data_IF_485149078048
#
_entry.id   IF_485149078048
#
_cell.length_a   1.000
_cell.length_b   1.000
_cell.length_c   1.000
_cell.angle_alpha   90.00
_cell.angle_beta   90.00
_cell.angle_gamma   90.00
#
_symmetry.space_group_name_H-M   'P 1'
#
loop_
_entity.id
_entity.type
_entity.pdbx_description
1 polymer ?
#
# COMPACT_ATOMS: atom_id res chain seq x y z
N UNK A 1 -26.84 1.78 8.67
CA UNK A 1 -25.71 1.07 9.52
C UNK A 1 -25.60 0.03 8.76
N UNK A 2 -24.30 -0.02 8.38
CA UNK A 2 -24.05 -1.14 6.96
C UNK A 2 -23.66 -2.48 8.09
N UNK A 3 -24.41 -3.75 7.21
CA UNK A 3 -24.15 -5.01 7.65
C UNK A 3 -23.19 -5.59 6.74
N UNK A 4 -22.05 -6.61 6.61
CA UNK A 4 -21.67 -7.24 5.77
C UNK A 4 -21.79 -8.68 5.73
N UNK A 5 -22.47 -9.35 4.60
CA UNK A 5 -22.77 -10.92 4.71
C UNK A 5 -22.85 -11.38 3.60
N UNK A 6 -22.43 -12.58 2.98
CA UNK A 6 -22.52 -13.43 2.22
C UNK A 6 -23.00 -13.00 1.21
N UNK A 7 -22.79 -12.30 -0.03
CA UNK A 7 -23.24 -11.64 -1.58
C UNK A 7 -22.80 -10.56 -1.32
N UNK A 8 -22.09 -9.90 -0.26
CA UNK A 8 -21.59 -8.31 -0.51
C UNK A 8 -20.45 -8.45 -1.19
N UNK A 9 -20.75 -7.34 -1.19
CA UNK A 9 -19.55 -7.10 -2.44
C UNK A 9 -18.89 -5.56 -2.12
N UNK A 10 -18.03 -5.07 -2.51
CA UNK A 10 -17.11 -3.90 -2.72
C UNK A 10 -15.90 -3.45 -1.72
N UNK A 11 -15.73 -2.38 -1.91
CA UNK A 11 -14.39 -2.43 -1.20
C UNK A 11 -14.08 -2.50 0.57
N UNK A 12 -15.51 -2.47 1.06
CA UNK A 12 -15.43 -2.30 2.12
C UNK A 12 -15.70 -3.50 2.70
N UNK A 13 -15.70 -5.09 1.79
CA UNK A 13 -15.31 -6.99 2.00
C UNK A 13 -13.78 -6.50 1.53
N UNK A 14 -13.32 -5.87 0.86
CA UNK A 14 -12.07 -5.93 0.29
C UNK A 14 -11.10 -5.62 1.60
N UNK A 15 -11.49 -4.23 2.21
CA UNK A 15 -10.72 -4.16 3.75
C UNK A 15 -10.77 -4.98 4.80
N UNK A 16 -12.15 -5.43 5.01
CA UNK A 16 -12.25 -6.75 5.57
C UNK A 16 -11.31 -8.08 5.71
N UNK A 17 -11.31 -8.30 4.81
CA UNK A 17 -10.62 -9.64 3.83
C UNK A 17 -9.11 -9.35 4.05
N UNK A 18 -8.41 -8.26 3.72
CA UNK A 18 -7.18 -7.87 4.06
C UNK A 18 -6.79 -7.53 5.54
N UNK A 19 -7.77 -7.37 6.17
CA UNK A 19 -7.45 -7.42 8.02
C UNK A 19 -7.64 -8.82 8.10
N UNK A 20 -8.49 -9.42 8.41
CA UNK A 20 -8.49 -10.86 8.03
C UNK A 20 -7.60 -11.56 7.63
N UNK A 21 -7.05 -11.80 6.46
CA UNK A 21 -5.53 -12.21 6.02
C UNK A 21 -4.51 -11.57 7.55
N UNK A 22 -4.26 -10.12 7.27
CA UNK A 22 -3.15 -9.84 8.46
C UNK A 22 -3.22 -10.40 9.94
N UNK A 23 -4.52 -10.32 10.09
CA UNK A 23 -4.74 -10.86 11.59
C UNK A 23 -4.05 -12.82 12.00
N UNK A 24 -4.12 -13.54 11.07
CA UNK A 24 -3.50 -14.76 10.76
C UNK A 24 -4.04 -15.66 12.12
N UNK A 25 -5.40 -15.98 12.45
CA UNK A 25 -5.93 -16.69 13.61
C UNK A 25 -5.89 -18.06 13.36
N UNK A 26 -5.33 -18.79 14.85
CA UNK A 26 -4.94 -20.09 14.65
C UNK A 26 -6.43 -21.32 14.37
N UNK A 27 -6.16 -22.32 13.13
CA UNK A 27 -7.71 -22.55 13.06
C UNK A 27 -8.65 -22.35 12.37
N UNK A 28 -8.19 -21.18 11.11
CA UNK A 28 -8.72 -21.33 9.77
C UNK A 28 -9.19 -22.62 8.88
N UNK A 29 -10.14 -23.01 9.29
CA UNK A 29 -10.38 -23.82 7.91
C UNK A 29 -10.84 -23.75 6.71
N UNK A 30 -10.33 -23.83 5.56
CA UNK A 30 -11.15 -22.99 4.21
C UNK A 30 -11.49 -24.92 3.83
N UNK A 31 -12.61 -24.86 2.96
CA UNK A 31 -13.37 -25.52 2.06
C UNK A 31 -12.04 -26.28 0.93
N UNK A 32 -10.82 -25.05 0.54
CA UNK A 32 -9.80 -25.44 -0.57
C UNK A 32 -8.77 -26.02 0.38
N UNK A 33 -8.42 -27.09 -0.07
CA UNK A 33 -6.86 -27.93 0.26
C UNK A 33 -5.95 -27.02 0.13
N UNK A 34 -5.78 -25.67 -0.67
CA UNK A 34 -4.31 -25.08 -0.59
C UNK A 34 -5.04 -23.70 -0.15
N UNK A 35 -3.96 -22.73 0.98
CA UNK A 35 -3.84 -22.15 1.08
C UNK A 35 -4.14 -21.32 2.61
N UNK A 36 -3.14 -20.59 3.20
CA UNK A 36 -3.68 -20.07 4.41
C UNK A 36 -3.91 -18.52 4.35
N UNK A 37 -4.68 -18.17 3.39
CA UNK A 37 -4.80 -16.31 3.84
C UNK A 37 -6.12 -16.37 2.12
N UNK A 38 -6.98 -15.68 2.68
CA UNK A 38 -8.31 -15.17 1.68
C UNK A 38 -7.76 -14.97 0.37
N UNK A 39 -8.66 -15.15 -0.64
CA UNK A 39 -8.56 -13.74 -1.83
C UNK A 39 -9.26 -12.60 -1.04
N UNK A 40 -8.63 -11.30 -1.73
CA UNK A 40 -8.99 -10.30 -1.15
C UNK A 40 -9.80 -9.34 -2.18
N UNK A 41 -10.50 -10.40 -2.96
CA UNK A 41 -11.30 -9.79 -4.41
C UNK A 41 -12.69 -8.91 -4.00
N UNK A 42 -12.85 -8.66 -2.87
CA UNK A 42 -14.22 -7.66 -2.41
C UNK A 42 -15.41 -8.34 -2.84
N UNK A 43 -15.10 -9.84 -2.80
CA UNK A 43 -16.89 -10.54 -2.87
C UNK A 43 -16.86 -11.40 -1.50
N UNK A 44 -18.19 -11.12 -0.44
CA UNK A 44 -18.30 -11.98 0.53
C UNK A 44 -18.54 -13.34 0.27
N UNK A 45 -17.88 -14.14 -0.24
CA UNK A 45 -17.58 -15.49 -0.83
C UNK A 45 -18.01 -16.59 1.11
N UNK A 46 -17.86 -17.47 0.42
CA UNK A 46 -17.95 -18.56 1.35
C UNK A 46 -17.06 -18.68 2.37
N UNK A 47 -15.56 -18.47 1.87
CA UNK A 47 -14.85 -18.20 2.31
C UNK A 47 -14.20 -17.87 3.26
N UNK A 48 -15.24 -16.21 2.94
CA UNK A 48 -14.93 -14.82 3.56
C UNK A 48 -15.81 -15.00 5.25
N UNK A 49 -17.38 -15.79 5.04
CA UNK A 49 -17.88 -16.02 6.26
C UNK A 49 -17.79 -16.99 6.80
N UNK A 50 -17.02 -17.91 6.54
CA UNK A 50 -15.92 -19.12 7.45
C UNK A 50 -14.76 -18.30 8.16
N UNK A 51 -14.32 -17.16 7.79
CA UNK A 51 -12.90 -16.70 7.74
C UNK A 51 -13.92 -15.67 9.37
N UNK A 52 -15.07 -15.02 9.13
CA UNK A 52 -15.50 -14.21 9.60
C UNK A 52 -16.22 -14.65 10.91
N UNK A 53 -16.74 -16.39 10.89
CA UNK A 53 -17.05 -17.14 11.92
C UNK A 53 -15.96 -17.51 12.87
N UNK A 54 -14.81 -18.06 12.00
CA UNK A 54 -13.64 -18.26 12.74
C UNK A 54 -12.92 -16.64 13.84
N UNK A 55 -12.91 -15.67 13.70
CA UNK A 55 -12.51 -14.61 13.88
C UNK A 55 -13.38 -14.52 15.00
N UNK A 56 -15.02 -14.82 14.94
CA UNK A 56 -16.16 -14.04 15.90
C UNK A 56 -15.74 -15.07 16.70
N UNK A 57 -15.54 -16.41 16.45
CA UNK A 57 -15.60 -17.52 17.77
C UNK A 57 -13.75 -16.91 18.35
N UNK A 58 -13.08 -16.81 17.66
CA UNK A 58 -11.98 -16.68 18.82
C UNK A 58 -11.93 -15.55 19.65
N UNK A 59 -12.70 -14.44 18.88
CA UNK A 59 -12.72 -12.70 19.50
C UNK A 59 -14.05 -13.51 20.71
N UNK A 60 -14.55 -14.26 21.03
CA UNK A 60 -15.89 -14.42 21.72
C UNK A 60 -17.37 -13.89 21.45
N UNK A 61 -17.25 -13.61 20.23
CA UNK A 61 -18.50 -12.78 20.00
C UNK A 61 -19.54 -14.17 19.30
N UNK A 62 -20.67 -13.55 18.83
CA UNK A 62 -21.83 -14.57 18.79
C UNK A 62 -21.26 -14.95 16.73
N UNK A 63 -21.08 -15.82 16.62
CA UNK A 63 -20.50 -16.64 15.55
C UNK A 63 -22.26 -16.52 14.57
N UNK A 64 -22.66 -15.25 14.10
CA UNK A 64 -23.50 -15.65 13.01
C UNK A 64 -23.06 -15.57 11.24
N UNK A 65 -21.42 -15.13 11.33
CA UNK A 65 -20.88 -14.95 10.14
C UNK A 65 -20.94 -12.97 9.61
N UNK A 66 -21.81 -12.71 10.38
CA UNK A 66 -22.22 -11.33 10.01
C UNK A 66 -20.93 -10.55 10.37
N UNK A 67 -20.89 -9.07 9.21
CA UNK A 67 -20.44 -8.21 10.01
C UNK A 67 -20.65 -7.23 10.56
N UNK A 68 -21.19 -6.64 11.61
CA UNK A 68 -21.77 -5.49 12.11
C UNK A 68 -20.79 -4.96 13.18
N UNK A 69 -21.53 -3.58 14.07
CA UNK A 69 -20.51 -2.45 14.18
C UNK A 69 -19.64 -3.37 15.44
N UNK A 70 -20.35 -4.40 16.01
CA UNK A 70 -19.92 -4.85 17.16
C UNK A 70 -18.25 -6.01 16.40
N UNK A 71 -18.87 -6.23 15.72
CA UNK A 71 -17.72 -7.38 14.71
C UNK A 71 -16.55 -6.52 13.95
N UNK A 72 -16.88 -5.49 13.24
CA UNK A 72 -16.12 -4.53 13.03
C UNK A 72 -15.61 -3.76 14.12
N UNK A 73 -15.55 -3.64 15.28
CA UNK A 73 -14.99 -2.89 16.48
C UNK A 73 -14.13 -3.82 16.67
N UNK A 74 -14.45 -5.28 16.93
CA UNK A 74 -13.37 -6.26 17.26
C UNK A 74 -12.21 -6.54 16.44
N UNK A 75 -12.05 -6.35 15.14
CA UNK A 75 -11.59 -6.73 13.81
C UNK A 75 -10.53 -5.68 13.64
N UNK A 76 -11.37 -4.20 13.92
CA UNK A 76 -10.48 -3.14 14.16
C UNK A 76 -9.50 -3.33 15.34
N UNK A 77 -9.90 -3.66 16.75
CA UNK A 77 -8.83 -3.76 17.58
C UNK A 77 -8.05 -4.72 17.36
N UNK A 78 -8.45 -6.10 17.36
CA UNK A 78 -7.64 -7.28 17.24
C UNK A 78 -6.57 -6.75 15.62
N UNK A 79 -6.57 -6.28 14.91
CA UNK A 79 -5.44 -5.34 13.91
C UNK A 79 -4.87 -4.23 14.36
N UNK A 80 -5.35 -3.48 15.39
CA UNK A 80 -3.95 -2.57 15.80
C UNK A 80 -3.22 -3.20 17.22
N UNK A 81 -3.50 -4.34 17.92
CA UNK A 81 -3.05 -5.08 18.64
C UNK A 81 -1.68 -6.06 17.79
N UNK A 82 -2.36 -6.67 16.99
CA UNK A 82 -1.26 -7.42 16.36
C UNK A 82 -0.72 -6.28 15.33
N UNK A 83 -1.02 -5.54 15.16
CA UNK A 83 -0.17 -4.40 14.58
C UNK A 83 1.23 -3.87 15.61
N UNK A 84 0.85 -3.80 16.54
CA UNK A 84 1.43 -3.43 17.99
C UNK A 84 2.57 -4.42 18.10
N UNK A 85 1.74 -5.45 18.18
CA UNK A 85 3.01 -6.82 18.49
C UNK A 85 3.65 -7.16 17.45
N UNK A 86 3.74 -6.86 15.99
CA UNK A 86 4.85 -7.01 15.29
C UNK A 86 5.65 -5.34 15.15
N UNK A 87 5.26 -4.32 15.95
CA UNK A 87 5.93 -2.92 16.37
C UNK A 87 6.79 -3.20 16.98
N UNK A 88 6.40 -3.88 18.01
CA UNK A 88 7.18 -3.39 19.22
C UNK A 88 6.76 -4.83 20.41
N UNK A 89 6.57 -5.94 20.40
CA UNK A 89 6.60 -6.81 21.39
C UNK A 89 5.72 -6.76 22.78
N UNK A 90 6.47 -6.09 23.21
CA UNK A 90 6.79 -5.71 24.85
C UNK A 90 5.90 -4.40 24.79
N UNK A 91 5.19 -3.34 24.05
CA UNK A 91 4.05 -2.19 24.36
C UNK A 91 2.88 -2.71 24.72
N UNK A 92 1.67 -3.50 25.60
CA UNK A 92 1.17 -3.99 25.43
C UNK A 92 0.02 -3.13 26.20
N UNK A 93 -0.07 -1.69 26.54
CA UNK A 93 -0.16 -0.91 27.70
C UNK A 93 -0.10 0.20 26.87
N UNK A 94 -1.25 1.62 26.28
CA UNK A 94 -1.36 2.66 25.74
C UNK A 94 -2.19 2.79 24.04
N UNK A 95 -2.41 4.07 23.75
CA UNK A 95 -2.84 4.10 21.79
C UNK A 95 -2.07 3.85 21.24
N UNK A 96 -1.68 3.56 19.93
CA UNK A 96 -1.06 3.49 19.23
C UNK A 96 -0.37 4.66 18.62
N UNK A 97 0.81 4.69 19.57
CA UNK A 97 1.70 5.92 19.23
C UNK A 97 2.71 5.35 18.24
N UNK A 98 2.61 5.56 17.15
CA UNK A 98 3.60 4.81 16.06
C UNK A 98 5.00 5.81 15.66
N UNK A 99 5.87 5.22 15.71
CA UNK A 99 7.17 6.10 15.62
C UNK A 99 7.25 6.10 14.02
N UNK A 100 8.17 7.59 13.46
CA UNK A 100 8.90 7.69 12.38
C UNK A 100 10.25 7.08 12.15
N UNK A 101 10.51 5.91 11.67
CA UNK A 101 11.43 4.92 11.13
C UNK A 101 12.32 5.59 10.12
N UNK A 102 13.62 5.25 9.36
CA UNK A 102 14.23 5.57 8.57
C UNK A 102 14.08 3.62 8.41
N UNK A 103 13.76 3.80 6.67
CA UNK A 103 14.87 2.55 6.10
C UNK A 103 15.44 2.52 5.11
N UNK A 104 15.84 1.28 4.36
CA UNK A 104 17.07 1.76 3.38
C UNK A 104 16.61 1.33 2.06
N UNK A 105 17.06 2.59 0.92
CA UNK A 105 16.63 2.56 0.03
C UNK A 105 17.83 2.62 -1.26
N UNK A 106 17.57 1.96 -2.33
CA UNK A 106 19.11 1.99 -3.57
C UNK A 106 18.84 3.06 -4.17
N UNK A 107 19.87 3.92 -4.67
CA UNK A 107 20.38 5.03 -5.42
C UNK A 107 20.09 4.53 -6.98
N UNK A 108 19.11 5.39 -7.43
CA UNK A 108 19.10 5.26 -9.03
C UNK A 108 19.72 6.51 -9.79
N UNK A 109 20.33 6.72 -10.85
CA UNK A 109 20.70 7.76 -11.26
C UNK A 109 21.71 8.34 -10.91
N UNK A 110 22.43 9.62 -11.13
CA UNK A 110 24.16 10.08 -11.34
C UNK A 110 23.34 11.79 -10.58
N UNK A 111 24.49 12.08 -9.74
CA UNK A 111 24.54 13.39 -9.58
C UNK A 111 22.91 14.41 -8.93
N UNK A 112 22.83 15.33 -9.52
CA UNK A 112 21.86 15.63 -8.55
C UNK A 112 20.08 15.14 -9.52
N UNK A 113 20.38 14.11 -9.92
CA UNK A 113 19.27 13.44 -10.60
C UNK A 113 19.15 12.29 -10.24
N UNK A 114 19.12 11.80 -8.73
CA UNK A 114 19.46 10.65 -8.01
C UNK A 114 18.18 10.77 -7.12
N UNK A 115 18.02 8.89 -6.88
CA UNK A 115 17.07 9.16 -5.96
C UNK A 115 17.35 9.25 -4.37
N UNK A 116 16.85 9.32 -3.33
CA UNK A 116 16.93 9.03 -2.24
C UNK A 116 17.64 7.59 -1.80
N UNK A 117 19.08 7.63 -1.05
CA UNK A 117 19.49 6.02 -0.63
C UNK A 117 18.67 5.60 0.85
N UNK A 118 17.41 6.43 1.35
CA UNK A 118 16.50 6.15 2.29
C UNK A 118 15.26 6.29 2.14
N UNK A 119 14.46 6.23 2.93
CA UNK A 119 13.34 6.83 2.98
C UNK A 119 12.62 7.09 4.71
N UNK A 120 11.53 7.70 5.21
CA UNK A 120 10.91 7.48 6.31
C UNK A 120 9.62 7.32 6.11
N UNK A 121 9.20 6.01 6.99
CA UNK A 121 7.97 5.69 6.96
C UNK A 121 7.20 5.73 8.50
N UNK A 122 5.57 5.69 8.83
CA UNK A 122 5.68 5.28 10.39
C UNK A 122 5.98 3.81 9.96
N UNK A 123 6.28 3.45 11.68
CA UNK A 123 7.09 1.97 12.07
C UNK A 123 6.30 0.71 11.71
N UNK A 124 4.72 1.03 11.09
CA UNK A 124 3.88 -0.13 11.07
C UNK A 124 4.19 -0.41 9.85
N UNK A 125 4.26 0.55 8.76
CA UNK A 125 4.13 0.93 7.07
C UNK A 125 6.17 0.32 7.26
N UNK A 126 6.91 1.15 7.67
CA UNK A 126 8.21 0.09 7.47
C UNK A 126 8.24 -1.06 7.51
N UNK A 127 7.78 -1.20 8.38
CA UNK A 127 7.77 -3.24 8.53
C UNK A 127 7.30 -3.74 7.45
N UNK A 128 5.91 -3.51 7.03
CA UNK A 128 5.57 -3.82 5.43
C UNK A 128 6.57 -3.80 4.74
N UNK A 129 6.79 -2.34 4.20
CA UNK A 129 7.97 -1.66 3.19
C UNK A 129 9.02 -2.75 3.39
N UNK A 130 9.56 -3.47 4.26
CA UNK A 130 11.02 -3.70 4.78
C UNK A 130 11.15 -5.54 4.47
N UNK A 131 9.45 -5.77 4.10
CA UNK A 131 9.26 -7.25 3.59
C UNK A 131 9.52 -6.96 1.81
N UNK A 132 8.45 -5.90 1.94
CA UNK A 132 9.00 -5.76 -0.11
C UNK A 132 10.55 -5.57 -0.42
N UNK A 133 11.41 -5.02 0.46
CA UNK A 133 12.50 -4.28 -0.04
C UNK A 133 13.46 -5.47 0.09
N UNK A 134 13.24 -6.46 1.26
CA UNK A 134 13.81 -7.43 1.07
C UNK A 134 13.63 -8.67 -0.12
N UNK A 135 12.28 -8.76 -0.54
CA UNK A 135 12.14 -9.80 -1.61
C UNK A 135 12.63 -9.47 -3.16
N UNK A 136 12.07 -7.50 -3.24
CA UNK A 136 12.63 -7.30 -4.32
C UNK A 136 14.33 -7.44 -4.28
N UNK A 137 15.40 -7.34 -3.55
CA UNK A 137 16.64 -7.57 -3.55
C UNK A 137 17.23 -8.76 -3.43
N UNK A 138 16.55 -10.02 -2.84
CA UNK A 138 16.59 -11.37 -2.89
C UNK A 138 16.32 -11.60 -4.85
N UNK A 139 15.11 -11.40 -5.49
CA UNK A 139 15.33 -11.51 -6.65
C UNK A 139 16.34 -10.85 -7.81
N UNK A 140 16.96 -9.68 -7.35
CA UNK A 140 17.85 -9.01 -7.78
C UNK A 140 17.46 -7.79 -8.00
N UNK A 141 16.29 -6.90 -8.03
CA UNK A 141 15.69 -5.95 -8.51
C UNK A 141 16.18 -4.59 -7.58
N UNK A 142 15.99 -3.55 -7.69
CA UNK A 142 16.19 -2.09 -6.93
C UNK A 142 14.56 -1.62 -6.38
N UNK A 143 14.66 -1.14 -4.95
CA UNK A 143 13.79 -0.76 -4.44
C UNK A 143 14.01 0.90 -4.29
N UNK A 144 14.12 1.40 -5.33
CA UNK A 144 14.26 3.03 -5.17
C UNK A 144 13.77 4.38 -5.03
N UNK A 145 14.22 5.58 -4.08
CA UNK A 145 12.92 6.24 -3.64
C UNK A 145 12.90 7.36 -4.19
N UNK A 146 11.87 8.35 -4.10
CA UNK A 146 12.19 9.44 -3.77
C UNK A 146 11.24 10.41 -2.57
N UNK A 147 11.70 9.46 -1.75
CA UNK A 147 10.86 9.59 -0.07
C UNK A 147 9.38 9.05 0.24
N UNK A 148 9.51 9.51 1.69
CA UNK A 148 7.89 8.80 1.90
C UNK A 148 7.54 9.93 2.71
N UNK A 149 7.67 9.85 4.35
CA UNK A 149 6.98 11.04 5.26
C UNK A 149 7.45 12.26 4.62
N UNK A 150 5.91 13.18 4.37
CA UNK A 150 6.31 14.80 4.34
C UNK A 150 6.04 15.60 5.30
N UNK A 151 6.57 16.65 5.08
CA UNK A 151 6.72 17.97 6.05
C UNK A 151 5.29 18.40 6.50
N UNK A 152 4.60 18.44 7.36
CA UNK A 152 3.41 19.07 8.07
C UNK A 152 2.87 20.39 6.89
N UNK A 153 4.54 21.27 6.80
CA UNK A 153 4.24 22.66 6.51
C UNK A 153 4.74 23.11 4.81
N UNK A 154 4.64 21.67 4.69
CA UNK A 154 5.00 21.58 3.12
C UNK A 154 4.24 22.30 2.16
N UNK A 155 4.51 23.15 1.27
CA UNK A 155 3.85 23.79 0.56
C UNK A 155 2.93 23.01 -0.57
N UNK A 156 1.54 23.21 -0.10
CA UNK A 156 0.15 22.66 -0.91
C UNK A 156 0.36 23.03 -2.45
N UNK A 157 0.01 22.50 -3.40
CA UNK A 157 0.09 22.97 -4.81
C UNK A 157 -0.77 21.65 -5.90
N UNK A 158 -1.15 22.18 -7.14
CA UNK A 158 -1.44 21.50 -8.07
C UNK A 158 -0.83 19.72 -7.95
N UNK A 159 0.22 19.89 -7.33
CA UNK A 159 1.22 18.34 -7.76
C UNK A 159 1.54 18.39 -6.22
N UNK A 160 0.78 18.67 -5.02
CA UNK A 160 0.90 18.20 -4.10
C UNK A 160 -0.23 18.23 -2.75
N UNK A 161 -0.89 17.17 -2.65
CA UNK A 161 -2.65 17.50 -1.94
C UNK A 161 -2.33 17.71 -0.20
N UNK A 162 -3.55 18.35 0.30
CA UNK A 162 -2.82 18.58 1.94
C UNK A 162 -3.33 17.34 2.10
N UNK A 163 -4.16 16.44 1.91
CA UNK A 163 -5.15 15.36 2.21
C UNK A 163 -4.16 13.82 2.09
N UNK A 164 -2.99 14.60 1.81
CA UNK A 164 -2.01 13.07 1.23
C UNK A 164 -1.68 12.16 2.19
N UNK A 165 -1.51 10.67 2.21
CA UNK A 165 -1.14 9.81 2.71
C UNK A 165 0.95 9.89 3.40
N UNK A 166 1.32 10.65 2.50
CA UNK A 166 2.56 11.41 3.36
C UNK A 166 2.88 11.60 4.36
N UNK A 167 1.52 12.54 5.31
CA UNK A 167 1.53 13.38 6.05
C UNK A 167 1.38 12.55 7.42
N UNK A 168 0.80 11.39 6.65
CA UNK A 168 0.29 10.17 8.15
C UNK A 168 1.72 8.83 7.97
N UNK A 169 2.75 9.27 6.99
CA UNK A 169 3.97 8.31 6.98
C UNK A 169 3.19 7.14 6.25
N UNK A 170 2.32 6.97 5.71
CA UNK A 170 1.60 6.04 5.04
C UNK A 170 1.58 5.62 3.82
N UNK A 171 2.71 6.56 2.72
CA UNK A 171 3.06 6.65 1.23
C UNK A 171 4.44 6.48 1.13
N UNK A 172 4.81 6.02 0.02
CA UNK A 172 6.18 6.36 -0.45
C UNK A 172 5.77 6.35 -2.00
N UNK A 173 6.96 7.27 -2.57
CA UNK A 173 7.39 7.36 -3.79
C UNK A 173 8.43 6.56 -4.60
N UNK A 174 8.66 5.63 -5.08
CA UNK A 174 9.42 5.13 -5.67
C UNK A 174 10.32 6.16 -6.74
N UNK A 175 11.53 6.48 -6.92
CA UNK A 175 12.31 7.78 -7.70
C UNK A 175 11.64 7.76 -9.08
N UNK A 176 11.19 8.93 -9.26
CA UNK A 176 10.25 9.46 -10.13
C UNK A 176 10.90 9.24 -11.52
N UNK A 177 12.37 9.26 -11.83
CA UNK A 177 12.98 8.60 -12.97
C UNK A 177 13.62 7.57 -13.18
N UNK A 178 13.32 6.53 -12.22
CA UNK A 178 13.71 5.53 -12.07
C UNK A 178 12.73 4.08 -13.07
N UNK A 179 11.98 4.68 -13.53
CA UNK A 179 10.62 4.40 -14.73
C UNK A 179 10.15 5.18 -15.72
N UNK A 180 9.39 5.03 -16.85
CA UNK A 180 8.83 5.56 -17.49
C UNK A 180 9.79 6.87 -18.56
N UNK A 181 11.07 6.59 -17.94
CA UNK A 181 11.66 7.17 -19.38
C UNK A 181 12.45 6.78 -20.45
N UNK A 182 12.98 5.26 -20.40
CA UNK A 182 13.52 3.92 -21.58
C UNK A 182 13.29 3.20 -21.06
N UNK A 183 12.58 2.08 -21.27
CA UNK A 183 11.91 0.87 -21.04
C UNK A 183 12.83 -0.11 -21.17
N UNK A 184 14.19 0.19 -21.67
CA UNK A 184 15.24 -0.57 -22.13
C UNK A 184 16.27 -0.93 -21.03
N UNK A 185 16.10 0.56 -20.14
CA UNK A 185 17.41 0.58 -19.58
C UNK A 185 16.53 1.07 -17.60
N UNK A 186 15.51 1.78 -17.98
CA UNK A 186 14.58 1.57 -16.54
C UNK A 186 14.50 0.99 -15.45
N UNK A 187 14.65 0.95 -14.22
CA UNK A 187 14.47 0.03 -13.17
C UNK A 187 13.29 -0.37 -12.84
N UNK A 188 12.40 0.26 -13.64
CA UNK A 188 10.67 -0.05 -13.45
C UNK A 188 10.07 0.26 -14.79
N UNK A 189 9.23 -0.90 -15.18
CA UNK A 189 8.58 -0.68 -16.35
C UNK A 189 6.71 -0.62 -16.06
N UNK A 190 6.32 0.75 -16.40
CA UNK A 190 4.86 0.93 -16.12
C UNK A 190 3.89 0.26 -17.32
N UNK A 191 3.50 -1.15 -17.02
CA UNK A 191 1.96 -1.51 -17.99
C UNK A 191 0.92 -0.80 -17.72
N UNK A 192 0.19 -0.08 -18.59
CA UNK A 192 -1.04 0.10 -18.47
C UNK A 192 -2.00 -0.79 -18.61
N UNK A 193 -3.36 -0.86 -17.87
CA UNK A 193 -3.86 -1.91 -17.27
C UNK A 193 -5.21 -1.48 -16.97
N UNK A 194 -5.59 -0.18 -17.19
CA UNK A 194 -6.84 0.64 -17.25
C UNK A 194 -6.90 2.05 -17.03
N UNK A 195 -7.95 2.77 -16.79
CA UNK A 195 -7.94 4.02 -16.95
C UNK A 195 -6.73 4.11 -15.99
N UNK A 196 -5.71 5.32 -16.23
CA UNK A 196 -4.98 6.22 -15.69
C UNK A 196 -4.43 5.31 -14.64
N UNK A 197 -4.26 3.99 -14.41
CA UNK A 197 -3.48 3.04 -13.88
C UNK A 197 -2.63 2.11 -14.43
N UNK A 198 -1.93 1.56 -13.48
CA UNK A 198 -0.39 1.08 -13.84
C UNK A 198 0.16 -0.28 -12.99
N UNK A 199 0.04 -1.33 -13.88
CA UNK A 199 0.99 -2.15 -12.88
C UNK A 199 2.02 -1.70 -13.12
N UNK A 200 2.85 -1.64 -11.99
CA UNK A 200 5.20 -1.44 -11.85
C UNK A 200 5.31 -2.28 -11.67
N UNK A 201 6.53 -3.06 -12.08
CA UNK A 201 7.41 -4.15 -12.71
C UNK A 201 8.39 -3.90 -12.24
N UNK A 202 9.59 -4.70 -11.39
CA UNK A 202 11.01 -4.10 -10.95
C UNK A 202 12.23 -5.07 -12.13
N UNK A 203 12.86 -4.20 -12.67
CA UNK A 203 13.77 -5.02 -13.47
C UNK A 203 15.16 -5.59 -12.93
N UNK A 204 14.87 -6.91 -12.79
CA UNK A 204 16.08 -7.58 -12.72
C UNK A 204 17.07 -8.33 -12.70
N UNK A 205 18.71 -8.49 -11.89
CA UNK A 205 19.29 -8.62 -12.99
C UNK A 205 20.61 -9.67 -12.29
N UNK A 206 20.63 -10.77 -13.05
CA UNK A 206 21.14 -11.87 -13.15
C UNK A 206 22.25 -11.63 -11.62
N UNK A 207 23.28 -10.67 -11.76
CA UNK A 207 24.30 -10.26 -10.91
C UNK A 207 24.26 -10.19 -9.66
N UNK A 208 22.62 -9.50 -9.19
CA UNK A 208 21.87 -8.88 -8.43
C UNK A 208 21.24 -10.10 -7.16
N UNK A 209 20.31 -10.98 -7.68
CA UNK A 209 19.83 -11.99 -7.58
C UNK A 209 20.60 -12.69 -6.79
N UNK A 210 19.95 -13.47 -5.88
CA UNK A 210 20.69 -14.71 -5.12
C UNK A 210 20.23 -15.82 -5.91
N UNK A 211 21.40 -16.56 -5.66
CA UNK A 211 21.22 -18.05 -6.28
C UNK A 211 19.93 -18.27 -6.61
N UNK A 212 19.29 -18.40 -7.61
CA UNK A 212 18.14 -19.33 -8.19
C UNK A 212 16.95 -18.16 -7.94
N UNK A 213 17.26 -17.04 -7.33
CA UNK A 213 15.88 -16.23 -6.89
C UNK A 213 15.83 -14.88 -8.36
N UNK A 214 16.61 -15.27 -9.31
CA UNK A 214 15.74 -14.49 -10.37
C UNK A 214 14.32 -15.13 -11.22
N UNK A 215 14.12 -13.68 -11.34
CA UNK A 215 12.38 -14.76 -11.96
C UNK A 215 13.03 -14.59 -13.32
N UNK A 216 12.06 -16.03 -14.13
CA UNK A 216 12.15 -16.10 -15.40
C UNK A 216 11.90 -14.94 -16.17
N UNK A 217 12.03 -15.11 -17.56
CA UNK A 217 12.29 -14.01 -18.96
C UNK A 217 10.71 -13.68 -18.78
N UNK A 218 10.09 -12.86 -19.02
CA UNK A 218 8.55 -12.36 -19.24
C UNK A 218 8.82 -11.45 -20.12
N UNK A 219 7.46 -11.15 -20.98
CA UNK A 219 7.35 -10.23 -21.48
C UNK A 219 5.92 -9.03 -21.30
N UNK A 220 6.02 -7.92 -21.10
CA UNK A 220 5.43 -6.71 -20.01
C UNK A 220 5.08 -6.18 -21.48
N UNK A 221 3.78 -6.45 -21.75
CA UNK A 221 2.91 -5.67 -22.93
C UNK A 221 2.45 -4.21 -22.58
N UNK A 222 2.18 -3.37 -23.25
CA UNK A 222 1.57 -2.20 -23.36
C UNK A 222 2.56 -1.27 -21.84
N UNK A 223 3.55 -1.63 -22.00
CA UNK A 223 3.93 -0.75 -21.29
C UNK A 223 4.43 0.83 -21.70
N UNK A 224 4.34 2.03 -21.36
CA UNK A 224 4.24 3.15 -21.87
C UNK A 224 5.36 4.41 -21.00
N UNK A 225 5.80 5.42 -21.57
CA UNK A 225 6.87 6.19 -21.00
C UNK A 225 5.84 7.42 -20.57
N UNK A 226 6.77 8.13 -20.13
CA UNK A 226 6.43 9.93 -19.99
C UNK A 226 6.12 10.53 -21.77
N UNK A 227 6.59 9.63 -22.84
CA UNK A 227 6.38 9.87 -24.12
C UNK A 227 5.45 9.27 -24.46
N UNK A 228 5.12 7.91 -24.93
CA UNK A 228 4.20 7.35 -25.26
C UNK A 228 2.55 7.12 -24.40
N UNK A 229 2.93 7.58 -23.06
CA UNK A 229 1.70 8.07 -22.39
C UNK A 229 0.67 7.03 -22.30
N UNK A 230 -0.06 6.80 -23.68
CA UNK A 230 -1.15 5.85 -23.72
C UNK A 230 -0.65 4.52 -24.86
N UNK A 231 0.25 5.17 -25.70
CA UNK A 231 0.68 3.89 -26.76
C UNK A 231 1.96 3.02 -25.96
N UNK A 232 1.20 1.88 -25.54
CA UNK A 232 2.34 0.80 -24.90
C UNK A 232 3.43 -0.18 -26.05
N UNK A 233 4.61 -0.36 -25.59
CA UNK A 233 5.01 -1.18 -26.05
C UNK A 233 5.33 -2.69 -25.95
N UNK A 234 5.82 -3.66 -26.26
CA UNK A 234 6.15 -4.67 -25.48
C UNK A 234 7.98 -4.83 -24.83
N UNK A 235 7.87 -4.93 -23.60
CA UNK A 235 9.28 -5.10 -22.95
C UNK A 235 9.63 -6.79 -22.60
N UNK A 236 11.07 -7.32 -22.77
CA UNK A 236 11.45 -8.58 -22.33
C UNK A 236 12.53 -8.44 -21.50
N UNK A 237 12.24 -9.02 -20.43
CA UNK A 237 13.29 -9.22 -19.24
C UNK A 237 13.26 -9.82 -18.27
N UNK A 238 13.72 -10.40 -17.47
CA UNK A 238 13.52 -10.63 -16.23
C UNK A 238 12.82 -9.80 -14.87
N UNK A 239 11.48 -9.22 -14.59
CA UNK A 239 10.51 -9.01 -13.71
C UNK A 239 10.03 -9.33 -12.69
N UNK A 240 9.86 -8.84 -11.51
CA UNK A 240 8.83 -8.62 -10.54
C UNK A 240 8.08 -7.78 -10.81
N UNK A 241 6.57 -8.40 -10.20
CA UNK A 241 5.48 -8.07 -10.28
C UNK A 241 5.65 -6.74 -9.01
N UNK A 242 5.75 -5.44 -9.14
CA UNK A 242 6.03 -5.04 -7.95
C UNK A 242 4.93 -4.43 -7.03
N UNK A 243 3.93 -4.38 -8.17
CA UNK A 243 2.45 -3.37 -7.80
C UNK A 243 2.11 -5.04 -6.97
N UNK A 244 1.52 -6.24 -7.30
CA UNK A 244 1.57 -7.40 -6.62
C UNK A 244 2.16 -7.54 -5.44
N UNK A 245 3.11 -7.46 -5.44
CA UNK A 245 4.35 -7.59 -4.30
C UNK A 245 4.14 -6.36 -2.97
N UNK A 246 3.67 -5.40 -3.22
CA UNK A 246 3.32 -4.33 -2.86
C UNK A 246 1.78 -4.68 -2.21
N UNK A 247 0.61 -5.34 -3.23
CA UNK A 247 -0.73 -5.51 -2.36
C UNK A 247 -0.20 -6.69 -1.20
N UNK A 248 0.42 -7.20 -2.00
CA UNK A 248 0.56 -8.54 -0.83
C UNK A 248 0.57 -8.43 0.65
N UNK A 249 1.66 -6.68 1.19
CA UNK A 249 2.05 -6.21 1.94
C UNK A 249 1.13 -4.66 2.34
N UNK A 250 -0.31 -4.79 1.48
CA UNK A 250 -0.98 -4.01 2.07
C UNK A 250 -0.87 -2.42 0.93
N UNK A 251 -0.25 -2.66 0.45
CA UNK A 251 0.36 -1.29 -0.44
C UNK A 251 -0.86 -1.26 -1.59
N UNK A 252 -1.45 0.33 -1.82
CA UNK A 252 -1.91 0.09 -3.33
C UNK A 252 -1.74 1.35 -3.72
N UNK A 253 -1.44 1.10 -5.18
CA UNK A 253 -0.97 2.54 -6.21
C UNK A 253 -2.37 3.39 -6.76
N UNK A 254 -1.94 4.46 -6.60
CA UNK A 254 -2.80 5.78 -7.39
C UNK A 254 -3.18 5.76 -8.35
N UNK A 255 -4.09 6.44 -9.05
CA UNK A 255 -4.45 6.72 -10.68
C UNK A 255 -3.91 7.80 -10.96
N UNK A 256 -3.32 7.89 -12.17
CA UNK A 256 -2.65 8.90 -12.68
C UNK A 256 -3.62 9.58 -12.91
N UNK A 257 -3.02 11.33 -12.90
CA UNK A 257 -4.22 12.37 -13.31
C UNK A 257 -4.59 12.32 -14.81
N UNK A 258 -5.32 12.77 -14.62
CA UNK A 258 -6.45 12.51 -16.39
C UNK A 258 -5.64 14.01 -17.00
N UNK A 259 -5.19 14.74 -17.07
CA UNK A 259 -4.11 15.66 -17.93
C UNK A 259 -2.83 15.06 -17.90
N UNK A 260 -2.53 14.07 -17.26
CA UNK A 260 -1.01 13.27 -17.50
C UNK A 260 -1.29 12.41 -19.46
N UNK A 261 -2.30 11.54 -19.42
CA UNK A 261 -2.50 10.98 -20.36
C UNK A 261 -2.81 11.91 -21.98
N UNK A 262 -3.56 13.46 -21.45
CA UNK A 262 -3.53 14.26 -22.56
C UNK A 262 -2.82 15.61 -22.80
N UNK A 263 -0.98 14.60 -22.30
CA UNK A 263 -0.17 15.76 -22.30
C UNK A 263 0.42 16.58 -20.87
N UNK A 264 0.04 16.67 -20.33
CA UNK A 264 0.30 17.60 -19.07
C UNK A 264 1.63 16.71 -18.51
N UNK A 265 1.61 17.40 -17.46
CA UNK A 265 3.16 17.15 -16.65
C UNK A 265 3.45 15.56 -15.94
N UNK A 266 4.59 15.47 -16.32
CA UNK A 266 5.00 14.30 -16.07
C UNK A 266 4.13 13.70 -14.69
N UNK A 267 4.83 14.50 -13.78
CA UNK A 267 4.17 14.18 -12.33
C UNK A 267 2.79 14.05 -12.05
N UNK A 268 2.02 13.89 -13.04
CA UNK A 268 0.51 13.49 -13.06
C UNK A 268 0.58 12.43 -13.31
N UNK A 269 1.79 11.39 -13.69
CA UNK A 269 1.61 10.15 -13.91
C UNK A 269 1.91 9.41 -12.95
N UNK A 270 2.02 9.46 -11.41
CA UNK A 270 2.11 9.28 -10.51
C UNK A 270 2.18 6.91 -9.96
N UNK A 271 3.02 6.64 -11.31
CA UNK A 271 3.02 5.60 -11.30
C UNK A 271 3.91 4.81 -10.30
N UNK A 272 5.01 5.96 -9.46
CA UNK A 272 5.87 5.77 -8.38
C UNK A 272 5.15 5.59 -7.01
N UNK A 273 3.72 6.10 -6.97
CA UNK A 273 3.05 6.36 -5.59
C UNK A 273 2.40 5.03 -5.27
N UNK A 274 2.70 4.48 -3.73
CA UNK A 274 2.26 3.70 -3.41
C UNK A 274 1.56 4.03 -1.88
N UNK A 275 0.47 3.54 -1.26
CA UNK A 275 -0.06 4.17 -0.08
C UNK A 275 -0.52 3.03 0.79
N UNK A 276 -0.44 2.75 1.81
CA UNK A 276 -0.85 1.61 2.43
C UNK A 276 -1.71 2.09 3.36
N UNK A 277 -2.77 1.09 3.16
CA UNK A 277 -4.32 1.31 3.65
C UNK A 277 -4.91 0.34 4.33
N UNK A 278 -3.80 -0.76 4.76
CA UNK A 278 -4.20 -1.71 5.49
C UNK A 278 -4.74 -1.34 6.92
N UNK A 279 -5.45 -1.07 7.53
CA UNK A 279 -6.78 -0.47 8.91
C UNK A 279 -7.33 0.49 8.58
N UNK A 280 -7.38 0.72 7.27
CA UNK A 280 -8.47 2.04 7.30
C UNK A 280 -9.75 1.12 7.02
N UNK A 281 -11.03 1.62 7.92
CA UNK A 281 -11.78 1.08 7.50
C UNK A 281 -13.30 2.68 6.52
N UNK A 282 -13.38 2.06 5.44
CA UNK A 282 -14.59 2.97 5.30
C UNK A 282 -15.41 3.39 5.75
N UNK A 283 -15.63 4.76 5.94
CA UNK A 283 -16.88 5.41 6.49
C UNK A 283 -16.11 5.65 7.97
N UNK A 284 -15.19 4.86 8.45
CA UNK A 284 -14.67 4.89 10.03
C UNK A 284 -13.88 6.02 10.26
N UNK A 285 -12.94 5.42 9.47
CA UNK A 285 -11.09 5.98 9.34
C UNK A 285 -11.15 7.48 9.41
N UNK A 286 -11.05 7.96 9.98
CA UNK A 286 -10.75 9.66 9.57
C UNK A 286 -8.85 10.26 9.10
N UNK A 287 -8.70 11.35 8.26
CA UNK A 287 -7.09 11.37 8.08
C UNK A 287 -6.70 12.41 9.38
N UNK A 288 -7.55 12.77 10.07
CA UNK A 288 -7.30 13.28 11.41
C UNK A 288 -6.68 12.13 12.49
N UNK A 289 -7.20 11.34 12.91
CA UNK A 289 -7.15 10.14 13.92
C UNK A 289 -5.33 9.55 13.30
N UNK A 290 -5.54 9.51 11.92
CA UNK A 290 -4.39 8.47 11.59
C UNK A 290 -3.02 10.03 11.61
N UNK A 291 -3.41 11.12 11.38
CA UNK A 291 -2.60 12.02 12.04
C UNK A 291 -1.55 12.20 13.74
N UNK A 292 -3.01 12.47 14.22
CA UNK A 292 -2.77 11.90 15.77
C UNK A 292 -2.11 10.72 16.12
N UNK A 293 -1.96 9.54 15.19
CA UNK A 293 -1.03 8.35 15.77
C UNK A 293 0.07 8.77 15.52
N UNK A 294 0.34 10.06 14.81
CA UNK A 294 2.26 10.21 14.74
C UNK A 294 2.59 11.47 15.29
N UNK A 295 1.57 12.31 15.23
CA UNK A 295 2.47 13.84 15.81
C UNK A 295 1.24 14.22 17.01
N UNK A 296 1.43 15.32 17.78
CA UNK A 296 0.85 15.69 18.74
C UNK A 296 -0.28 16.29 18.26
N UNK A 297 -1.57 16.51 19.13
CA UNK A 297 -2.64 17.94 18.82
C UNK A 297 -1.98 19.12 18.63
N UNK A 298 -0.98 19.62 19.33
CA UNK A 298 -0.30 21.18 19.11
C UNK A 298 0.61 21.15 18.14
N UNK A 299 0.84 19.49 17.43
CA UNK A 299 1.63 20.26 16.14
C UNK A 299 0.73 20.18 15.07
N UNK A 300 -0.38 19.80 15.19
CA UNK A 300 -1.39 19.63 14.31
C UNK A 300 -1.88 21.04 13.90
N UNK A 301 -2.63 21.52 14.38
CA UNK A 301 -3.33 22.44 14.76
C UNK A 301 -2.96 23.45 13.89
N UNK A 302 -2.33 24.04 13.67
CA UNK A 302 -1.57 25.00 12.61
C UNK A 302 -0.99 24.50 11.31
N UNK A 303 -1.45 23.24 11.14
CA UNK A 303 -0.69 22.75 9.68
C UNK A 303 -1.74 22.39 8.69
N UNK A 304 -1.64 22.81 7.37
CA UNK A 304 -2.49 22.78 6.50
C UNK A 304 -3.20 21.58 6.28
N UNK A 305 -2.80 20.13 6.65
CA UNK A 305 -3.29 18.85 6.64
C UNK A 305 -4.54 18.93 7.72
N UNK A 306 -4.17 19.52 8.66
CA UNK A 306 -5.09 19.71 9.94
C UNK A 306 -6.55 20.01 9.47
N UNK A 307 -6.63 21.00 8.49
CA UNK A 307 -7.85 21.64 7.85
C UNK A 307 -8.69 20.65 7.55
N UNK A 308 -8.18 19.13 7.30
CA UNK A 308 -8.69 18.21 6.40
C UNK A 308 -9.32 16.91 7.25
N UNK A 309 -8.68 17.09 9.00
CA UNK A 309 -8.61 15.95 9.84
C UNK A 309 -10.33 15.53 10.39
N UNK A 310 -11.64 15.91 10.10
CA UNK A 310 -12.94 15.55 9.52
C UNK A 310 -13.21 14.44 8.58
N UNK A 311 -11.96 14.24 7.55
CA UNK A 311 -12.38 13.77 6.18
C UNK A 311 -12.14 12.18 6.71
N UNK A 312 -13.32 11.40 6.27
CA UNK A 312 -13.44 9.93 5.79
C UNK A 312 -12.89 9.30 4.80
N UNK A 313 -12.15 8.10 5.37
CA UNK A 313 -11.64 7.20 4.31
C UNK A 313 -12.66 6.76 3.14
N UNK A 314 -12.72 7.05 1.76
CA UNK A 314 -13.58 6.63 0.76
C UNK A 314 -15.07 7.10 1.13
N UNK A 315 -15.08 8.26 1.65
CA UNK A 315 -15.57 9.69 1.31
C UNK A 315 -15.83 10.70 0.92
N UNK A 316 -15.01 11.27 1.08
CA UNK A 316 -14.02 12.58 1.50
C UNK A 316 -12.48 12.69 1.68
N UNK A 317 -12.03 11.55 2.13
CA UNK A 317 -10.81 11.21 2.02
C UNK A 317 -10.28 10.04 1.20
N UNK A 318 -9.73 10.39 -0.02
CA UNK A 318 -9.34 8.96 -1.28
C UNK A 318 -10.48 8.55 -1.60
#
# INVERSE_FOLDING_TARGET
MMILEKGSRGSTVQAVQEILNFLHFEGRKSASADYDSLETDGIFGADTEEAVLSFQADSGLYEDGRIGPVTLAALQQAFETRQRELSSPLSLGGQANYSIEMGPADLFGSGTEKGYPRLRLRSDVMSAYNQVYKEVHRQGGLMTSSGGIRDLYATVNKNRSATSFHYSGRALDLFIWSGMQDPATDAYVAQRVGERRYNVYARCWQDKAEKGALPPQQTITDVVTNKSRVKGVSVTGHFLDLTALFAKNGFKPIRARAAFEKGGDYLGAEWWHFQWEVGLVPGVSTFGAELQKIYSKSALVNSPPWAYRDYVWQQDWF
#
